data_IF_639579932587
#
_entry.id   IF_639579932587
#
_cell.length_a   1.000
_cell.length_b   1.000
_cell.length_c   1.000
_cell.angle_alpha   90.00
_cell.angle_beta   90.00
_cell.angle_gamma   90.00
#
_symmetry.space_group_name_H-M   'P 1'
#
loop_
_entity.id
_entity.type
_entity.pdbx_description
1 polymer ?
#
# COMPACT_ATOMS: atom_id res chain seq x y z
N UNK A 1 1.17 19.33 8.03
CA UNK A 1 2.34 18.50 8.84
C UNK A 1 1.54 17.45 9.44
N UNK A 2 2.45 16.18 9.56
CA UNK A 2 1.63 15.29 9.88
C UNK A 2 0.88 15.35 11.34
N UNK A 3 1.21 15.98 12.14
CA UNK A 3 0.64 16.82 13.70
C UNK A 3 -0.68 17.64 12.77
N UNK A 4 -0.72 18.30 11.61
CA UNK A 4 -2.52 19.22 11.71
C UNK A 4 -3.33 17.53 11.05
N UNK A 5 -2.94 16.61 10.31
CA UNK A 5 -3.29 15.44 9.87
C UNK A 5 -3.64 14.84 11.54
N UNK A 6 -3.08 14.22 12.18
CA UNK A 6 -3.51 13.25 13.37
C UNK A 6 -4.29 14.04 14.05
N UNK A 7 -4.43 15.67 14.46
CA UNK A 7 -5.23 16.23 14.80
C UNK A 7 -6.72 16.63 14.49
N UNK A 8 -6.99 16.10 12.99
CA UNK A 8 -7.99 16.91 12.35
C UNK A 8 -8.23 15.43 12.11
N UNK A 9 -7.71 13.99 12.13
CA UNK A 9 -8.54 12.78 11.87
C UNK A 9 -8.16 11.53 12.76
N UNK A 10 -6.96 11.59 13.59
CA UNK A 10 -6.63 10.47 14.38
C UNK A 10 -6.19 10.18 13.79
N UNK A 11 -5.48 8.66 14.96
CA UNK A 11 -4.58 7.87 14.55
C UNK A 11 -5.29 6.74 14.66
N UNK A 12 -5.70 5.48 13.90
CA UNK A 12 -6.06 4.51 14.11
C UNK A 12 -5.07 3.03 14.01
N UNK A 13 -5.28 1.92 15.09
CA UNK A 13 -4.59 1.19 15.22
C UNK A 13 -4.99 -0.36 14.59
N UNK A 14 -5.36 -0.32 13.34
CA UNK A 14 -5.21 -1.98 12.98
C UNK A 14 -4.62 -3.22 13.31
N UNK A 15 -5.38 -4.05 14.25
CA UNK A 15 -5.00 -5.17 14.86
C UNK A 15 -5.21 -6.43 13.94
N UNK A 16 -5.23 -7.82 14.13
CA UNK A 16 -5.43 -9.08 13.76
C UNK A 16 -4.71 -10.00 14.02
N UNK A 17 -5.33 -11.61 13.65
CA UNK A 17 -4.74 -12.75 14.03
C UNK A 17 -4.35 -12.85 12.07
N UNK A 18 -2.85 -13.54 12.62
CA UNK A 18 -2.47 -14.60 11.10
C UNK A 18 -3.61 -14.99 10.01
N UNK A 19 -3.53 -14.62 8.86
CA UNK A 19 -4.83 -14.97 8.25
C UNK A 19 -6.37 -13.70 7.89
N UNK A 20 -6.01 -12.82 9.07
CA UNK A 20 -6.63 -11.53 8.65
C UNK A 20 -6.03 -10.76 7.34
N UNK A 21 -6.91 -10.13 6.75
CA UNK A 21 -6.74 -9.19 5.88
C UNK A 21 -7.49 -7.59 6.09
N UNK A 22 -6.75 -6.67 5.67
CA UNK A 22 -6.65 -4.89 6.28
C UNK A 22 -6.68 -4.71 4.33
N UNK A 23 -7.30 -4.04 4.02
CA UNK A 23 -8.10 -3.18 2.52
C UNK A 23 -7.70 -2.09 3.27
N UNK A 24 -7.16 -1.32 2.42
CA UNK A 24 -7.00 0.36 2.43
C UNK A 24 -6.86 1.19 1.16
N UNK A 25 -7.16 2.46 1.14
CA UNK A 25 -7.22 2.76 -0.16
C UNK A 25 -5.57 3.28 -0.61
N UNK A 26 -4.92 3.95 -1.58
CA UNK A 26 -4.10 3.96 -2.11
C UNK A 26 -3.85 5.03 -1.48
N UNK A 27 -4.51 6.69 -1.33
CA UNK A 27 -3.66 7.43 -1.03
C UNK A 27 -3.92 7.40 0.39
N UNK A 28 -4.57 6.34 1.41
CA UNK A 28 -4.87 6.27 2.89
C UNK A 28 -2.99 6.92 3.24
N UNK A 29 -2.88 7.40 4.45
CA UNK A 29 -1.83 8.05 4.78
C UNK A 29 -1.66 7.23 6.24
N UNK A 30 -0.84 6.20 5.93
CA UNK A 30 -0.11 4.77 6.77
C UNK A 30 1.56 4.81 6.90
N UNK A 31 1.47 3.85 8.43
CA UNK A 31 2.74 3.50 9.16
C UNK A 31 3.17 3.05 9.94
N UNK A 32 4.30 2.53 9.97
CA UNK A 32 4.12 1.26 11.37
C UNK A 32 5.36 2.02 12.16
N UNK A 33 5.91 1.67 13.18
CA UNK A 33 6.61 1.69 14.48
C UNK A 33 7.58 0.53 13.97
N UNK A 34 8.88 0.77 14.33
CA UNK A 34 9.76 0.02 14.83
C UNK A 34 9.42 -1.52 16.19
N UNK A 35 9.82 -2.52 15.33
CA UNK A 35 9.57 -3.78 16.48
C UNK A 35 10.61 -4.16 17.05
N UNK A 36 10.73 -3.88 18.81
CA UNK A 36 11.66 -4.32 19.64
C UNK A 36 11.19 -6.04 20.32
N UNK A 37 10.06 -6.46 19.88
CA UNK A 37 9.72 -7.45 20.56
C UNK A 37 9.95 -8.78 19.68
N UNK A 38 10.38 -9.73 20.35
CA UNK A 38 10.46 -11.40 19.98
C UNK A 38 10.03 -11.95 18.72
N UNK A 39 8.26 -11.17 18.80
CA UNK A 39 7.15 -11.88 17.46
C UNK A 39 7.18 -11.32 16.17
N UNK A 40 7.48 -11.51 15.10
CA UNK A 40 7.78 -11.20 14.01
C UNK A 40 6.61 -10.57 13.71
N UNK A 41 6.75 -9.70 12.74
CA UNK A 41 5.43 -9.26 11.81
C UNK A 41 5.50 -9.12 10.61
N UNK A 42 5.28 -10.90 9.84
CA UNK A 42 5.10 -10.86 8.33
C UNK A 42 3.77 -10.81 7.64
N UNK A 43 3.93 -9.97 6.52
CA UNK A 43 2.76 -9.98 6.15
C UNK A 43 3.25 -9.96 4.44
N UNK A 44 1.54 -10.24 3.61
CA UNK A 44 1.64 -10.29 2.37
C UNK A 44 1.32 -8.72 2.07
N UNK A 45 1.89 -7.85 1.09
CA UNK A 45 0.96 -6.42 0.32
C UNK A 45 0.42 -7.11 -1.15
N UNK A 46 -0.50 -6.54 -1.80
CA UNK A 46 -0.90 -7.08 -2.68
C UNK A 46 -1.82 -5.65 -2.96
N UNK A 47 -1.32 -4.92 -3.83
CA UNK A 47 -1.72 -3.70 -4.60
C UNK A 47 -2.59 -4.21 -5.73
N UNK A 48 -4.29 -4.01 -6.00
CA UNK A 48 -4.91 -3.94 -7.00
C UNK A 48 -5.26 -2.45 -7.64
N UNK A 49 -4.99 -2.49 -8.61
CA UNK A 49 -5.23 -1.36 -9.53
C UNK A 49 -6.62 -1.51 -10.70
N UNK A 50 -7.46 -0.55 -10.82
CA UNK A 50 -8.26 -0.79 -11.59
C UNK A 50 -7.35 -0.80 -13.45
N UNK A 51 -8.33 -1.73 -14.50
CA UNK A 51 -7.49 -1.71 -16.04
C UNK A 51 -7.94 -0.62 -16.47
N UNK A 52 -8.79 -0.07 -15.92
CA UNK A 52 -9.25 1.75 -16.69
C UNK A 52 -8.43 2.35 -16.05
N UNK A 53 -7.21 2.24 -15.05
CA UNK A 53 -6.04 3.40 -14.27
C UNK A 53 -4.87 2.32 -14.71
N UNK A 54 -4.29 2.30 -15.87
CA UNK A 54 -3.21 1.81 -16.57
C UNK A 54 -1.92 3.02 -16.21
N UNK A 55 -0.87 2.46 -15.89
CA UNK A 55 0.68 3.43 -15.52
C UNK A 55 1.03 4.09 -16.71
N UNK A 56 0.92 5.41 -16.58
CA UNK A 56 1.34 6.09 -18.12
C UNK A 56 2.85 6.45 -17.80
N UNK A 57 3.38 7.39 -18.73
CA UNK A 57 4.56 8.04 -18.37
C UNK A 57 4.89 8.15 -16.65
N UNK A 58 6.31 7.99 -16.05
CA UNK A 58 6.02 8.84 -14.91
C UNK A 58 5.87 10.24 -14.79
N UNK A 59 5.14 10.76 -14.17
CA UNK A 59 5.48 11.75 -13.79
C UNK A 59 6.43 13.20 -13.13
N UNK A 60 7.38 12.08 -12.63
CA UNK A 60 8.65 13.02 -12.15
C UNK A 60 9.99 12.06 -12.24
N UNK A 61 10.01 10.35 -12.69
CA UNK A 61 11.33 9.75 -12.86
C UNK A 61 11.37 9.60 -14.37
N UNK A 62 12.80 9.80 -14.89
CA UNK A 62 13.40 10.06 -16.22
C UNK A 62 13.15 8.46 -17.33
N UNK A 63 12.05 7.27 -16.58
CA UNK A 63 12.32 6.17 -16.79
C UNK A 63 11.17 5.35 -15.81
N UNK A 64 10.55 4.54 -16.60
CA UNK A 64 9.56 3.32 -15.85
C UNK A 64 10.54 2.64 -15.02
N UNK A 65 10.02 2.06 -13.94
CA UNK A 65 10.25 1.13 -12.66
C UNK A 65 10.88 -0.12 -13.24
N UNK A 66 11.54 -0.51 -12.46
CA UNK A 66 11.40 -2.38 -12.89
C UNK A 66 10.01 -2.74 -12.74
N UNK A 67 9.63 -4.14 -13.34
CA UNK A 67 8.07 -4.43 -13.06
C UNK A 67 7.79 -5.23 -12.10
N UNK A 68 8.74 -5.85 -11.04
CA UNK A 68 8.49 -5.90 -9.96
C UNK A 68 8.22 -4.55 -8.45
N UNK A 69 8.00 -3.74 -9.24
CA UNK A 69 8.15 -2.85 -8.04
C UNK A 69 6.57 -1.53 -9.25
N UNK A 70 6.20 -2.14 -10.22
CA UNK A 70 5.48 -1.04 -11.03
C UNK A 70 4.75 -2.17 -12.04
N UNK A 71 4.50 -2.39 -12.39
CA UNK A 71 3.79 -3.68 -13.79
C UNK A 71 3.22 -2.83 -14.04
N UNK A 72 3.53 -3.57 -15.89
CA UNK A 72 2.73 -2.84 -17.10
C UNK A 72 2.07 -3.76 -17.42
N UNK A 73 1.81 -5.02 -16.87
CA UNK A 73 1.07 -5.85 -17.25
C UNK A 73 -1.04 -6.06 -16.78
N UNK A 74 -1.80 -5.13 -17.66
CA UNK A 74 -3.25 -4.65 -17.24
C UNK A 74 -4.06 -5.70 -17.82
N UNK A 75 -3.38 -7.17 -17.89
CA UNK A 75 -4.60 -8.27 -18.08
C UNK A 75 -5.42 -8.76 -17.15
N UNK A 76 -6.87 -8.05 -17.08
CA UNK A 76 -7.59 -8.44 -16.12
C UNK A 76 -7.50 -9.34 -15.09
N UNK A 77 -7.67 -9.79 -13.85
CA UNK A 77 -7.69 -11.12 -13.04
C UNK A 77 -9.29 -12.04 -13.76
N UNK A 78 -8.86 -13.00 -14.72
CA UNK A 78 -10.02 -13.60 -14.35
C UNK A 78 -10.90 -14.21 -12.88
N UNK A 79 -12.15 -14.47 -12.72
CA UNK A 79 -12.69 -15.28 -11.85
C UNK A 79 -12.52 -16.36 -11.98
#
# INVERSE_FOLDING_TARGET
>A
TLTDFAERYGIDVLTGHAGGATMFDSNCMHASNGNVTPYSRSNLFVVYNSVENACVEPFAASRPRPGFLGSRDHTPIAA
#
